data_IF_232071499413
#
_entry.id   IF_232071499413
#
_cell.length_a   1.000
_cell.length_b   1.000
_cell.length_c   1.000
_cell.angle_alpha   90.00
_cell.angle_beta   90.00
_cell.angle_gamma   90.00
#
_symmetry.space_group_name_H-M   'P 1'
#
loop_
_entity.id
_entity.type
_entity.pdbx_description
1 polymer ?
#
# COMPACT_ATOMS: atom_id res chain seq x y z
N UNK A 1 11.50 -28.36 3.58
CA UNK A 1 11.47 -27.50 2.25
C UNK A 1 12.94 -27.46 2.10
N UNK A 2 13.84 -28.45 1.35
CA UNK A 2 14.94 -27.89 1.14
C UNK A 2 15.42 -27.27 -0.49
N UNK A 3 14.89 -26.05 -0.62
CA UNK A 3 15.50 -25.63 -2.03
C UNK A 3 16.84 -25.34 -2.57
N UNK A 4 17.11 -26.18 -2.77
CA UNK A 4 18.54 -26.16 -3.98
C UNK A 4 18.42 -25.15 -4.92
N UNK A 5 18.88 -23.60 -4.55
CA UNK A 5 18.79 -22.88 -5.83
C UNK A 5 20.32 -23.05 -6.42
N UNK A 6 20.43 -23.25 -7.58
CA UNK A 6 21.76 -23.46 -8.15
C UNK A 6 22.11 -21.81 -8.73
N UNK A 7 23.02 -21.56 -7.77
CA UNK A 7 23.52 -20.16 -7.34
C UNK A 7 24.52 -20.26 -8.23
N UNK A 8 25.01 -19.15 -9.16
CA UNK A 8 26.02 -18.94 -10.26
C UNK A 8 27.37 -18.70 -9.58
N UNK A 9 28.27 -19.46 -10.01
CA UNK A 9 29.59 -19.70 -9.35
C UNK A 9 30.29 -18.18 -8.99
N UNK A 10 29.21 -17.09 -9.57
CA UNK A 10 30.18 -16.14 -9.27
C UNK A 10 30.16 -15.89 -7.85
N UNK A 11 28.73 -15.82 -6.64
CA UNK A 11 28.51 -15.86 -5.08
C UNK A 11 29.22 -16.88 -4.40
N UNK A 12 29.99 -16.70 -4.13
CA UNK A 12 30.58 -17.88 -3.03
C UNK A 12 30.28 -17.42 -1.72
N UNK A 13 28.73 -17.83 -1.54
CA UNK A 13 28.42 -18.12 -0.14
C UNK A 13 28.99 -18.35 0.67
N UNK A 14 29.49 -17.42 1.83
CA UNK A 14 30.06 -18.52 2.87
C UNK A 14 29.14 -19.06 3.96
N UNK A 15 29.03 -20.32 3.74
CA UNK A 15 28.53 -20.75 4.82
C UNK A 15 29.15 -20.52 6.18
N UNK A 16 28.02 -20.00 7.57
CA UNK A 16 28.09 -19.88 8.45
C UNK A 16 27.96 -21.19 9.37
N UNK A 17 28.72 -21.31 9.84
CA UNK A 17 28.33 -23.12 10.97
C UNK A 17 27.35 -23.13 11.81
N UNK A 18 26.60 -21.60 12.13
CA UNK A 18 25.69 -21.71 13.11
C UNK A 18 24.08 -21.08 12.83
N UNK A 19 23.89 -21.48 11.80
CA UNK A 19 22.48 -21.27 11.24
C UNK A 19 21.47 -22.98 11.40
N UNK A 20 21.01 -22.70 12.61
CA UNK A 20 19.87 -23.58 13.23
C UNK A 20 18.80 -23.04 12.77
N UNK A 21 18.32 -22.23 12.26
CA UNK A 21 16.67 -22.13 12.02
C UNK A 21 16.42 -21.10 10.93
N UNK A 22 16.26 -21.46 9.58
CA UNK A 22 15.67 -20.57 8.91
C UNK A 22 14.09 -20.45 8.73
N UNK A 23 13.60 -19.41 9.04
CA UNK A 23 12.47 -18.94 8.99
C UNK A 23 11.88 -18.26 8.17
N UNK A 24 10.98 -19.45 6.84
CA UNK A 24 10.28 -18.52 5.55
C UNK A 24 8.45 -18.94 6.23
N UNK A 25 8.08 -17.23 6.48
CA UNK A 25 6.72 -16.82 6.62
C UNK A 25 5.80 -18.06 6.15
N UNK A 26 5.44 -18.81 6.95
CA UNK A 26 3.97 -19.46 7.26
C UNK A 26 4.50 -20.83 7.85
N UNK A 27 4.29 -20.98 9.23
CA UNK A 27 3.93 -21.89 10.14
C UNK A 27 4.82 -23.48 9.28
N UNK A 28 5.54 -23.75 9.24
CA UNK A 28 6.65 -24.90 9.56
C UNK A 28 7.75 -24.84 9.74
N UNK A 29 8.16 -25.33 11.27
CA UNK A 29 10.08 -25.44 11.27
C UNK A 29 10.33 -26.22 10.63
N UNK A 30 11.22 -25.96 10.03
CA UNK A 30 12.23 -27.01 8.97
C UNK A 30 13.61 -27.45 9.88
N UNK A 31 13.41 -28.56 10.65
CA UNK A 31 14.55 -28.83 11.46
C UNK A 31 15.72 -29.35 10.57
N UNK A 32 16.65 -28.64 10.39
CA UNK A 32 18.20 -29.59 9.38
C UNK A 32 18.77 -30.30 10.21
N UNK A 33 18.53 -31.47 9.58
CA UNK A 33 19.35 -32.47 10.12
C UNK A 33 20.94 -32.54 9.10
N UNK A 34 21.90 -31.90 9.89
CA UNK A 34 23.21 -31.76 9.20
C UNK A 34 23.95 -33.44 8.96
N UNK A 35 24.14 -33.75 7.51
CA UNK A 35 24.79 -35.08 7.93
C UNK A 35 25.79 -34.75 8.22
N UNK A 36 25.94 -35.89 9.29
CA UNK A 36 27.55 -36.49 9.51
C UNK A 36 26.54 -37.91 10.53
N UNK A 37 27.18 -38.70 10.21
CA UNK A 37 26.77 -40.31 10.62
C UNK A 37 26.68 -40.18 12.41
N UNK A 38 26.05 -39.50 13.15
CA UNK A 38 26.51 -39.08 14.92
C UNK A 38 24.83 -39.93 15.02
N UNK A 39 24.98 -41.01 15.44
CA UNK A 39 24.08 -41.95 16.15
C UNK A 39 24.11 -40.83 17.72
N UNK A 40 22.95 -40.58 18.35
CA UNK A 40 23.11 -39.83 20.01
C UNK A 40 24.54 -40.61 20.43
N UNK A 41 25.02 -39.96 21.03
CA UNK A 41 26.26 -39.98 21.86
C UNK A 41 25.62 -41.00 23.22
N UNK A 42 24.82 -40.51 23.91
CA UNK A 42 24.31 -41.45 25.09
C UNK A 42 24.11 -42.84 24.86
N UNK A 43 23.87 -43.17 23.75
CA UNK A 43 23.16 -44.74 23.31
C UNK A 43 24.36 -45.83 23.23
N UNK A 44 25.68 -45.11 22.52
CA UNK A 44 27.26 -45.66 22.84
C UNK A 44 27.96 -45.31 24.19
N UNK A 45 27.35 -44.69 25.26
CA UNK A 45 28.45 -45.02 26.09
C UNK A 45 27.45 -45.76 26.75
N UNK A 46 26.30 -45.49 27.20
CA UNK A 46 25.37 -46.45 28.16
C UNK A 46 25.65 -47.68 27.43
N UNK A 47 26.17 -48.29 26.73
CA UNK A 47 25.96 -49.49 26.30
C UNK A 47 27.55 -49.54 26.16
N UNK A 48 28.88 -49.01 26.66
CA UNK A 48 30.15 -49.35 26.57
C UNK A 48 30.21 -49.42 28.21
N UNK A 49 29.50 -48.87 29.09
CA UNK A 49 29.40 -48.54 30.13
C UNK A 49 28.89 -49.84 30.68
N UNK A 50 27.47 -50.42 30.25
CA UNK A 50 26.83 -51.71 30.63
C UNK A 50 27.89 -52.88 30.57
N UNK A 51 28.46 -52.67 29.31
CA UNK A 51 30.05 -53.81 29.03
C UNK A 51 30.96 -53.92 29.95
N UNK A 52 31.64 -52.38 30.35
CA UNK A 52 31.89 -52.40 31.84
C UNK A 52 31.89 -52.74 33.05
N UNK A 53 30.76 -52.84 32.52
CA UNK A 53 30.26 -53.64 34.35
C UNK A 53 29.56 -54.77 34.43
N UNK A 54 29.65 -55.47 33.12
CA UNK A 54 29.67 -56.99 33.01
C UNK A 54 27.98 -57.28 32.79
N UNK A 55 27.58 -56.60 32.98
CA UNK A 55 25.68 -56.30 32.55
C UNK A 55 25.21 -56.55 31.38
N UNK A 56 25.83 -58.33 30.76
CA UNK A 56 25.56 -58.78 29.42
C UNK A 56 24.07 -58.51 28.68
N UNK A 57 22.83 -58.39 29.45
CA UNK A 57 21.87 -58.53 29.06
C UNK A 57 21.40 -57.17 29.18
N UNK A 58 21.81 -56.27 29.91
CA UNK A 58 21.29 -54.54 29.39
C UNK A 58 22.36 -54.22 28.24
N UNK A 59 23.24 -54.48 27.97
CA UNK A 59 23.70 -54.44 26.87
C UNK A 59 22.93 -54.84 25.67
N UNK A 60 22.59 -55.92 26.06
CA UNK A 60 21.93 -56.82 24.95
C UNK A 60 20.42 -56.15 24.22
N UNK A 61 19.81 -55.38 25.57
CA UNK A 61 18.67 -54.56 24.99
C UNK A 61 18.95 -53.52 24.43
N UNK A 62 20.10 -52.37 25.04
CA UNK A 62 20.53 -51.66 24.22
C UNK A 62 21.12 -51.98 22.74
N UNK A 63 21.51 -52.49 22.37
CA UNK A 63 21.44 -52.88 21.36
C UNK A 63 20.32 -53.30 20.25
N UNK A 64 19.48 -53.90 21.26
CA UNK A 64 18.05 -54.09 19.95
C UNK A 64 17.16 -52.86 19.67
N UNK A 65 17.55 -51.77 21.31
CA UNK A 65 17.15 -50.14 20.86
C UNK A 65 17.87 -49.33 20.13
N UNK A 66 19.37 -49.78 20.07
CA UNK A 66 20.05 -48.81 19.19
C UNK A 66 19.49 -49.68 17.35
N UNK A 67 19.27 -51.20 16.86
CA UNK A 67 18.99 -51.70 15.86
C UNK A 67 17.67 -51.22 15.25
N UNK A 68 16.51 -50.95 16.62
CA UNK A 68 15.41 -50.66 16.49
C UNK A 68 15.59 -48.91 15.57
N UNK A 69 16.28 -47.94 16.55
CA UNK A 69 16.51 -46.49 15.90
C UNK A 69 17.07 -46.64 14.64
N UNK A 70 18.25 -47.34 14.38
CA UNK A 70 18.65 -47.17 12.86
C UNK A 70 17.96 -47.50 12.40
N UNK A 71 16.89 -48.99 11.71
CA UNK A 71 16.34 -48.82 11.38
C UNK A 71 15.05 -48.11 11.19
N UNK A 72 14.53 -47.38 12.15
CA UNK A 72 13.55 -46.24 11.99
C UNK A 72 13.97 -45.00 11.43
N UNK A 73 15.31 -45.23 11.50
CA UNK A 73 15.75 -43.57 10.82
C UNK A 73 16.17 -43.82 9.47
N UNK A 74 16.68 -45.31 8.62
CA UNK A 74 16.85 -45.85 7.30
C UNK A 74 14.98 -45.37 7.05
N UNK A 75 14.49 -45.63 7.31
CA UNK A 75 12.90 -45.74 6.95
C UNK A 75 12.69 -44.16 6.39
N UNK A 76 12.93 -43.48 7.16
CA UNK A 76 12.74 -42.30 8.05
C UNK A 76 13.64 -41.44 6.10
N UNK A 77 15.11 -42.04 6.12
CA UNK A 77 15.92 -41.18 5.15
C UNK A 77 15.26 -41.80 4.10
N UNK A 78 14.90 -42.73 3.69
CA UNK A 78 14.00 -42.98 2.57
C UNK A 78 12.45 -42.63 2.21
N UNK A 79 11.95 -42.05 3.21
CA UNK A 79 10.29 -41.69 2.91
C UNK A 79 10.66 -40.26 2.59
N UNK A 80 11.95 -39.13 3.12
CA UNK A 80 12.37 -38.20 2.83
C UNK A 80 13.39 -38.00 1.26
N UNK A 81 13.38 -39.03 0.69
CA UNK A 81 14.36 -39.22 -0.57
C UNK A 81 13.37 -39.44 -1.18
N UNK A 82 12.21 -40.52 -1.13
CA UNK A 82 11.28 -40.27 -1.97
C UNK A 82 10.38 -39.37 -1.89
N UNK A 83 9.67 -38.53 -1.08
CA UNK A 83 8.86 -37.14 -0.82
C UNK A 83 9.78 -36.19 -1.57
N UNK A 84 11.26 -36.62 -1.49
CA UNK A 84 12.21 -35.26 -2.32
C UNK A 84 12.04 -35.68 -4.08
N UNK A 85 12.22 -36.95 -4.24
CA UNK A 85 12.32 -37.00 -5.80
C UNK A 85 10.69 -36.82 -6.41
N UNK A 86 9.71 -37.14 -5.46
CA UNK A 86 8.26 -36.91 -5.92
C UNK A 86 7.31 -35.56 -5.85
N UNK A 87 8.48 -34.44 -5.28
CA UNK A 87 8.05 -33.46 -5.53
C UNK A 87 9.16 -32.52 -6.48
N UNK A 88 8.39 -32.99 -7.84
CA UNK A 88 9.09 -31.94 -8.87
C UNK A 88 8.55 -30.85 -8.49
N UNK A 89 9.36 -30.08 -7.54
CA UNK A 89 9.06 -28.32 -7.52
C UNK A 89 10.05 -28.04 -8.55
N UNK A 90 8.74 -27.43 -9.69
CA UNK A 90 8.99 -26.45 -10.84
C UNK A 90 9.15 -25.04 -10.16
N UNK A 91 10.39 -24.47 -10.11
CA UNK A 91 10.31 -23.34 -9.92
C UNK A 91 9.88 -22.30 -11.31
N UNK A 92 9.12 -21.89 -11.26
CA UNK A 92 8.84 -21.09 -12.41
C UNK A 92 9.13 -19.84 -12.39
N UNK A 93 8.74 -19.11 -13.39
CA UNK A 93 8.93 -17.62 -13.65
C UNK A 93 8.52 -16.94 -12.26
N UNK A 94 7.21 -17.13 -11.54
CA UNK A 94 6.27 -16.30 -10.91
C UNK A 94 7.30 -16.77 -9.78
N UNK A 95 7.25 -17.72 -8.93
CA UNK A 95 8.47 -17.85 -7.67
C UNK A 95 9.87 -16.74 -8.00
N UNK A 96 10.49 -16.80 -9.20
CA UNK A 96 11.84 -15.96 -9.38
C UNK A 96 11.27 -14.25 -9.23
N UNK A 97 10.50 -14.35 -10.10
CA UNK A 97 9.62 -12.96 -10.01
C UNK A 97 9.65 -12.53 -8.53
N UNK A 98 8.71 -13.13 -7.68
CA UNK A 98 8.75 -13.00 -6.03
C UNK A 98 9.91 -12.35 -5.11
N UNK A 99 11.43 -13.15 -5.41
CA UNK A 99 12.32 -13.43 -5.08
C UNK A 99 12.94 -11.77 -5.15
N UNK A 100 13.07 -11.84 -6.69
CA UNK A 100 13.49 -10.43 -7.13
C UNK A 100 12.82 -9.40 -6.69
N UNK A 101 11.73 -9.43 -6.81
CA UNK A 101 10.83 -8.15 -6.13
C UNK A 101 11.05 -8.09 -4.75
N UNK A 102 11.47 -9.38 -3.98
CA UNK A 102 11.43 -8.48 -2.46
C UNK A 102 12.87 -8.22 -2.36
N UNK A 103 14.04 -8.45 -3.26
CA UNK A 103 15.22 -7.88 -3.25
C UNK A 103 15.68 -6.70 -3.81
N UNK A 104 14.36 -6.49 -5.11
CA UNK A 104 14.93 -5.35 -5.60
C UNK A 104 13.98 -3.95 -5.39
N UNK A 105 12.72 -4.50 -5.04
CA UNK A 105 11.47 -3.90 -4.41
C UNK A 105 10.90 -3.13 -5.91
N UNK A 106 11.03 -4.10 -7.12
CA UNK A 106 10.79 -3.94 -8.14
C UNK A 106 9.70 -4.87 -8.16
N UNK A 107 8.75 -4.79 -8.78
CA UNK A 107 6.94 -5.77 -8.79
C UNK A 107 7.21 -6.39 -10.15
N UNK A 108 7.90 -7.63 -9.80
CA UNK A 108 8.66 -8.17 -11.25
C UNK A 108 7.83 -9.03 -12.09
N UNK A 109 6.58 -9.44 -10.82
CA UNK A 109 5.73 -10.56 -11.41
C UNK A 109 4.34 -9.54 -12.17
N UNK A 110 4.50 -8.70 -12.27
CA UNK A 110 3.23 -7.65 -12.85
C UNK A 110 3.42 -7.51 -14.34
N UNK A 111 5.27 -7.37 -14.60
CA UNK A 111 5.78 -7.01 -16.13
C UNK A 111 5.17 -7.40 -17.21
N UNK A 112 4.54 -8.64 -17.12
CA UNK A 112 4.29 -9.52 -18.45
C UNK A 112 2.98 -9.42 -18.79
N UNK A 113 2.29 -10.62 -19.20
CA UNK A 113 0.52 -10.61 -19.42
C UNK A 113 -0.43 -9.82 -18.41
N UNK A 114 0.01 -9.86 -17.60
CA UNK A 114 -1.27 -9.24 -16.35
C UNK A 114 -1.06 -7.75 -16.56
N UNK A 115 -0.09 -7.37 -16.73
CA UNK A 115 -0.26 -5.91 -17.11
C UNK A 115 -0.93 -5.02 -17.52
N UNK A 116 -1.27 -5.76 -18.67
CA UNK A 116 -1.94 -4.93 -19.79
C UNK A 116 -3.42 -5.42 -19.86
N UNK A 117 -3.69 -6.49 -18.61
CA UNK A 117 -5.18 -6.56 -18.11
C UNK A 117 -5.87 -5.55 -17.39
N UNK A 118 -4.77 -5.13 -16.03
CA UNK A 118 -4.44 -4.61 -15.13
C UNK A 118 -4.77 -2.98 -15.62
N UNK A 119 -4.06 -2.49 -16.74
CA UNK A 119 -4.09 -1.46 -17.47
C UNK A 119 -5.41 -0.88 -18.09
N UNK A 120 -6.21 -2.26 -18.55
CA UNK A 120 -7.49 -1.89 -19.32
C UNK A 120 -8.32 -1.73 -17.99
N UNK A 121 -8.52 -2.72 -16.89
CA UNK A 121 -9.17 -2.76 -15.65
C UNK A 121 -8.96 -1.31 -14.90
N UNK A 122 -8.33 -0.46 -15.36
CA UNK A 122 -7.21 0.71 -14.42
C UNK A 122 -8.81 1.46 -13.57
N UNK A 123 -9.55 1.91 -14.65
CA UNK A 123 -10.67 2.92 -13.97
C UNK A 123 -11.41 1.92 -13.78
N UNK A 124 -11.74 0.78 -13.49
CA UNK A 124 -12.76 0.35 -12.97
C UNK A 124 -12.45 -0.13 -10.89
N UNK A 125 -10.44 -0.17 -11.22
CA UNK A 125 -10.09 -0.58 -10.04
C UNK A 125 -9.97 0.65 -9.28
N UNK A 126 -9.97 1.77 -9.96
CA UNK A 126 -10.07 3.16 -9.11
C UNK A 126 -11.28 3.31 -8.35
N UNK A 127 -12.43 3.48 -9.66
CA UNK A 127 -14.15 3.45 -9.28
C UNK A 127 -14.14 2.58 -7.79
N UNK A 128 -14.07 1.71 -7.57
CA UNK A 128 -14.06 1.06 -6.40
C UNK A 128 -13.43 1.66 -5.08
N UNK A 129 -12.70 2.88 -4.94
CA UNK A 129 -12.19 3.08 -3.95
C UNK A 129 -12.77 4.60 -3.96
N UNK A 130 -12.47 5.27 -5.37
CA UNK A 130 -12.92 6.83 -5.22
C UNK A 130 -14.28 6.99 -6.32
N UNK A 131 -15.08 7.37 -5.50
CA UNK A 131 -16.44 7.77 -5.87
C UNK A 131 -16.74 8.98 -6.42
N UNK A 132 -17.25 9.17 -7.47
CA UNK A 132 -17.77 10.84 -7.82
C UNK A 132 -16.54 11.39 -8.54
N UNK A 133 -15.79 11.11 -9.23
CA UNK A 133 -14.43 11.81 -9.60
C UNK A 133 -14.07 11.10 -11.42
N UNK A 134 -15.44 10.79 -11.90
CA UNK A 134 -15.40 10.05 -13.28
C UNK A 134 -14.53 10.34 -14.47
N UNK A 135 -14.23 11.76 -14.52
CA UNK A 135 -13.09 12.71 -15.42
C UNK A 135 -11.87 12.69 -14.62
N UNK A 136 -11.67 12.35 -13.18
CA UNK A 136 -10.34 12.29 -12.74
C UNK A 136 -9.74 11.16 -13.10
N UNK A 137 -10.51 9.87 -12.84
CA UNK A 137 -10.19 8.44 -13.18
C UNK A 137 -9.93 8.46 -14.21
N UNK A 138 -10.90 8.80 -15.21
CA UNK A 138 -11.00 8.52 -16.72
C UNK A 138 -9.20 9.42 -17.81
N UNK A 139 -9.24 10.61 -17.07
CA UNK A 139 -7.93 10.89 -17.23
C UNK A 139 -6.97 10.67 -16.73
N UNK A 140 -6.65 10.02 -15.45
CA UNK A 140 -5.17 9.35 -15.00
C UNK A 140 -4.90 8.17 -15.97
N UNK A 141 -6.15 7.38 -16.25
CA UNK A 141 -6.12 5.96 -16.61
C UNK A 141 -5.83 5.72 -18.14
N UNK A 142 -5.87 7.49 -18.64
CA UNK A 142 -5.76 7.31 -19.92
C UNK A 142 -4.25 7.75 -20.24
N UNK A 143 -3.50 8.56 -19.09
CA UNK A 143 -2.04 9.14 -19.33
C UNK A 143 -1.18 7.74 -18.94
N UNK A 144 -1.61 7.14 -17.72
CA UNK A 144 -0.75 6.28 -17.34
C UNK A 144 -0.51 5.37 -18.28
N UNK A 145 -1.93 4.50 -19.34
CA UNK A 145 -1.83 3.73 -20.47
C UNK A 145 -0.74 4.35 -21.40
N UNK A 146 -1.01 5.58 -22.05
CA UNK A 146 -0.06 6.27 -22.60
C UNK A 146 1.16 5.96 -22.20
N UNK A 147 1.38 6.50 -20.92
CA UNK A 147 3.14 5.93 -20.13
C UNK A 147 3.97 4.45 -20.67
N UNK A 148 2.77 3.65 -19.85
CA UNK A 148 3.20 2.27 -20.03
C UNK A 148 3.31 1.87 -21.83
N UNK A 149 2.70 2.41 -22.41
CA UNK A 149 2.47 1.77 -23.55
C UNK A 149 4.21 1.74 -24.50
N UNK A 150 4.62 3.00 -23.72
CA UNK A 150 6.04 3.86 -24.67
C UNK A 150 5.54 4.97 -25.36
N UNK A 151 4.45 5.57 -25.46
CA UNK A 151 3.79 6.42 -26.17
C UNK A 151 4.38 7.72 -25.58
N UNK A 152 4.93 7.97 -24.46
CA UNK A 152 5.45 8.82 -23.85
C UNK A 152 7.05 9.23 -23.92
N UNK A 153 7.70 10.37 -23.67
CA UNK A 153 9.38 10.25 -23.69
C UNK A 153 9.57 9.61 -22.73
N UNK A 154 10.46 8.72 -22.92
CA UNK A 154 11.16 7.88 -21.99
C UNK A 154 11.94 8.77 -20.65
N UNK A 155 12.39 9.82 -20.78
CA UNK A 155 13.14 10.61 -19.74
C UNK A 155 12.58 11.01 -18.87
N UNK A 156 10.75 11.20 -19.28
CA UNK A 156 10.18 12.06 -18.04
C UNK A 156 9.22 10.69 -17.44
N UNK A 157 8.78 11.03 -16.34
CA UNK A 157 8.40 10.25 -14.89
C UNK A 157 7.01 9.40 -16.30
N UNK A 158 6.92 8.22 -15.84
CA UNK A 158 5.42 7.81 -16.15
C UNK A 158 4.02 8.78 -16.26
N UNK A 159 3.52 9.13 -15.39
CA UNK A 159 2.23 10.53 -15.46
C UNK A 159 2.82 11.49 -14.53
N UNK A 160 2.30 13.15 -14.82
CA UNK A 160 2.78 14.25 -14.16
C UNK A 160 1.36 14.71 -13.55
N UNK A 161 0.99 15.19 -13.04
CA UNK A 161 -0.93 15.51 -12.37
C UNK A 161 -0.84 16.32 -11.75
N UNK A 162 -1.89 17.39 -11.96
CA UNK A 162 -1.97 18.59 -11.02
C UNK A 162 -3.51 18.21 -10.85
N UNK A 163 -4.00 18.11 -9.32
CA UNK A 163 -5.34 17.70 -8.44
C UNK A 163 -5.62 19.14 -7.98
N UNK A 164 -6.79 19.91 -8.55
CA UNK A 164 -7.22 21.10 -8.29
C UNK A 164 -8.57 20.87 -7.48
N UNK A 165 -8.80 21.61 -6.55
CA UNK A 165 -10.42 21.30 -6.03
C UNK A 165 -9.95 21.53 -4.43
N UNK A 166 -11.75 21.57 -3.64
CA UNK A 166 -11.23 21.77 -2.25
C UNK A 166 -10.69 20.46 -1.42
N UNK A 167 -10.79 20.35 -0.05
CA UNK A 167 -9.94 19.42 1.23
C UNK A 167 -11.95 18.78 1.01
N UNK A 168 -11.19 16.95 1.10
CA UNK A 168 -12.27 16.33 1.05
C UNK A 168 -12.71 15.47 0.08
N UNK A 169 -12.45 16.11 -1.50
CA UNK A 169 -13.22 15.43 -2.27
C UNK A 169 -12.34 14.22 -2.93
N UNK A 170 -11.73 13.97 -2.25
CA UNK A 170 -11.07 12.39 -2.73
C UNK A 170 -9.70 12.56 -2.96
N UNK A 171 -8.94 13.41 -3.46
CA UNK A 171 -7.31 14.10 -4.11
C UNK A 171 -6.17 12.32 -3.52
N UNK A 172 -6.06 12.96 -2.25
CA UNK A 172 -5.05 11.69 -1.76
C UNK A 172 -5.62 10.72 -1.86
N UNK A 173 -7.02 10.39 -1.71
CA UNK A 173 -6.99 9.20 -1.74
C UNK A 173 -6.84 8.05 -3.29
N UNK A 174 -7.41 9.22 -4.51
CA UNK A 174 -6.93 8.98 -5.90
C UNK A 174 -5.61 8.41 -5.87
N UNK A 175 -4.81 9.37 -5.15
CA UNK A 175 -3.36 8.84 -4.84
C UNK A 175 -2.92 7.76 -4.75
N UNK A 176 -3.60 7.01 -3.54
CA UNK A 176 -3.26 6.18 -2.89
C UNK A 176 -3.52 4.80 -3.79
N UNK A 177 -5.35 5.06 -4.03
CA UNK A 177 -5.69 4.18 -4.93
C UNK A 177 -4.89 4.26 -6.64
N UNK A 178 -4.25 4.80 -6.97
CA UNK A 178 -3.29 4.63 -7.85
C UNK A 178 -1.86 3.72 -7.42
N UNK A 179 -1.55 3.92 -6.52
CA UNK A 179 -0.01 3.23 -5.94
C UNK A 179 -0.71 1.95 -5.48
N UNK A 180 -1.57 1.24 -5.40
CA UNK A 180 -2.09 -0.07 -4.98
C UNK A 180 -2.05 -0.75 -6.38
N UNK A 181 -2.88 0.18 -7.02
CA UNK A 181 -3.25 -0.33 -8.59
C UNK A 181 -2.11 -0.62 -9.71
N UNK A 182 -1.36 0.06 -8.91
CA UNK A 182 -0.18 0.12 -10.35
C UNK A 182 1.37 -0.32 -9.75
N UNK A 183 1.46 -0.66 -8.16
CA UNK A 183 2.64 -0.97 -7.55
C UNK A 183 2.69 -2.43 -6.85
N UNK A 184 0.70 -2.44 -5.89
CA UNK A 184 0.18 -3.69 -5.30
C UNK A 184 0.60 -2.95 -3.84
N UNK A 185 0.68 -1.98 -3.69
CA UNK A 185 0.63 -1.75 -2.10
C UNK A 185 0.74 -0.05 -2.11
N UNK A 186 -0.46 0.34 -1.10
CA UNK A 186 -0.29 1.91 -0.77
C UNK A 186 0.76 2.15 -0.35
N UNK A 187 1.62 1.19 0.10
CA UNK A 187 3.36 1.81 0.87
C UNK A 187 3.90 2.55 -0.33
N UNK A 188 3.26 1.97 -1.55
CA UNK A 188 4.21 2.70 -2.85
C UNK A 188 3.96 4.15 -2.92
N UNK A 189 3.27 4.71 -2.18
CA UNK A 189 2.55 6.36 -2.21
C UNK A 189 4.07 7.20 -1.20
N UNK A 190 4.62 7.66 -1.91
CA UNK A 190 5.61 8.73 -1.14
C UNK A 190 4.79 10.07 -1.09
N UNK A 191 4.32 10.48 0.56
CA UNK A 191 3.84 11.57 0.37
C UNK A 191 4.84 13.04 0.97
N UNK A 192 4.87 13.88 0.26
CA UNK A 192 5.15 15.06 0.43
C UNK A 192 4.73 16.33 1.08
N UNK A 193 4.66 16.94 1.94
CA UNK A 193 3.50 17.39 2.75
C UNK A 193 4.28 19.35 2.11
N UNK A 194 4.08 20.08 1.13
CA UNK A 194 4.74 21.16 0.94
C UNK A 194 4.92 22.60 1.98
N UNK A 195 3.72 22.99 2.95
CA UNK A 195 3.85 23.33 4.07
C UNK A 195 4.88 23.30 4.81
N UNK A 196 5.79 21.90 4.70
CA UNK A 196 7.19 22.17 5.45
C UNK A 196 8.26 22.85 4.84
N UNK A 197 8.02 22.74 3.09
CA UNK A 197 8.95 23.85 2.16
C UNK A 197 8.59 24.90 2.12
N UNK A 198 8.02 25.66 2.64
CA UNK A 198 7.40 27.35 2.50
C UNK A 198 8.63 27.95 2.73
N UNK A 199 9.85 28.10 3.35
CA UNK A 199 11.20 28.84 3.44
C UNK A 199 11.98 28.49 2.67
N UNK A 200 13.21 29.30 2.26
CA UNK A 200 13.96 28.70 1.45
C UNK A 200 14.80 27.84 1.92
N UNK A 201 15.45 27.69 3.34
CA UNK A 201 16.36 26.88 3.68
C UNK A 201 15.52 25.04 3.72
N UNK A 202 14.93 25.22 3.73
CA UNK A 202 13.59 23.73 3.74
C UNK A 202 13.87 23.26 2.75
N UNK A 203 13.69 24.36 1.47
CA UNK A 203 14.22 23.39 0.14
C UNK A 203 15.59 22.45 0.09
N UNK A 204 16.86 22.55 0.73
CA UNK A 204 17.38 22.12 0.65
C UNK A 204 17.09 20.92 1.88
N UNK A 205 16.25 20.55 2.39
CA UNK A 205 15.97 19.10 2.93
C UNK A 205 15.39 17.94 1.81
N UNK A 206 14.76 18.48 0.39
CA UNK A 206 14.04 17.83 -0.71
C UNK A 206 15.38 17.16 -1.09
N UNK A 207 16.44 18.20 -1.84
CA UNK A 207 17.51 17.31 -2.00
C UNK A 207 18.90 17.10 -1.59
N UNK A 208 18.99 17.61 -0.54
CA UNK A 208 20.03 17.97 0.61
C UNK A 208 20.38 18.73 0.75
N UNK A 209 21.66 18.91 1.88
CA UNK A 209 21.72 20.43 2.21
C UNK A 209 23.55 19.89 1.40
N UNK A 210 23.66 21.20 1.02
CA UNK A 210 24.98 21.48 0.39
C UNK A 210 26.70 21.02 1.55
N UNK A 211 27.54 20.93 0.57
CA UNK A 211 28.80 20.35 1.54
C UNK A 211 29.06 21.74 2.59
N UNK A 212 29.44 21.43 3.98
CA UNK A 212 29.95 22.28 4.83
C UNK A 212 28.62 22.40 5.89
N UNK A 213 27.33 22.66 5.24
CA UNK A 213 26.25 22.64 6.53
C UNK A 213 25.39 21.51 6.57
N UNK A 214 24.65 21.71 7.78
CA UNK A 214 24.07 20.64 9.19
C UNK A 214 22.90 20.02 7.70
N UNK A 215 23.80 18.40 7.92
CA UNK A 215 22.50 17.65 7.58
C UNK A 215 22.92 17.37 6.04
N UNK A 216 24.41 17.65 5.67
CA UNK A 216 24.82 17.18 4.41
C UNK A 216 24.71 15.84 4.40
N UNK A 217 25.17 14.96 5.51
CA UNK A 217 25.77 13.83 5.37
C UNK A 217 24.16 12.61 5.52
N UNK A 218 23.24 13.25 5.99
CA UNK A 218 21.28 12.81 5.54
C UNK A 218 21.24 12.59 4.34
N UNK A 219 21.43 13.12 3.40
CA UNK A 219 21.37 13.24 1.81
C UNK A 219 19.38 13.87 1.86
N UNK A 220 18.94 13.83 0.90
CA UNK A 220 17.71 14.73 0.98
C UNK A 220 16.43 13.76 0.97
N UNK A 221 15.37 14.25 1.62
CA UNK A 221 14.25 13.73 1.76
C UNK A 221 13.66 12.85 0.94
N UNK A 222 13.39 13.81 0.29
CA UNK A 222 12.67 13.09 -1.83
C UNK A 222 13.58 12.29 -2.17
N UNK A 223 15.24 12.70 -2.20
CA UNK A 223 16.18 11.89 -2.96
C UNK A 223 16.28 10.41 -2.55
N UNK A 224 16.48 10.07 -1.06
CA UNK A 224 16.30 8.94 -0.30
C UNK A 224 15.04 8.14 -0.24
N UNK A 225 14.07 8.77 -0.51
CA UNK A 225 13.26 7.76 -0.22
C UNK A 225 12.67 7.51 -1.66
N UNK A 226 13.02 8.11 -2.80
CA UNK A 226 12.53 7.93 -4.26
C UNK A 226 13.65 6.54 -4.76
N UNK A 227 14.63 6.87 -4.22
CA UNK A 227 16.29 5.79 -4.58
C UNK A 227 15.70 4.60 -3.82
N UNK A 228 15.05 4.76 -2.63
CA UNK A 228 14.85 3.60 -2.05
C UNK A 228 13.67 2.80 -2.70
N UNK A 229 12.87 3.63 -3.05
CA UNK A 229 11.43 3.26 -3.92
C UNK A 229 11.27 4.06 -4.94
N UNK A 230 12.45 3.09 -6.24
CA UNK A 230 12.03 3.60 -7.71
C UNK A 230 10.62 3.77 -8.47
N UNK A 231 10.32 2.65 -8.04
CA UNK A 231 8.83 2.25 -8.54
C UNK A 231 7.53 2.56 -7.11
N UNK A 232 6.71 4.19 -7.65
CA UNK A 232 6.07 4.48 -6.41
C UNK A 232 5.34 5.87 -7.24
N UNK A 233 4.14 6.61 -6.40
CA UNK A 233 3.45 7.31 -6.51
C UNK A 233 3.85 8.55 -5.82
N UNK A 234 4.61 9.67 -5.84
CA UNK A 234 5.15 10.99 -5.60
C UNK A 234 3.77 11.86 -5.33
N UNK A 235 3.29 12.34 -4.36
CA UNK A 235 2.30 13.13 -3.94
C UNK A 235 2.94 14.44 -3.14
N UNK A 236 2.94 15.38 -3.64
CA UNK A 236 3.32 17.22 -3.55
C UNK A 236 1.66 16.97 -2.76
N UNK A 237 1.64 17.60 -1.61
CA UNK A 237 0.41 17.74 -1.10
C UNK A 237 0.09 19.71 -0.82
N UNK A 238 -0.61 20.30 -1.27
CA UNK A 238 -0.46 21.90 -1.13
C UNK A 238 0.53 22.56 -1.79
N UNK A 239 0.77 22.28 -2.87
CA UNK A 239 1.86 23.08 -3.56
C UNK A 239 2.48 24.04 -3.95
N UNK A 240 1.17 24.95 -3.54
CA UNK A 240 0.76 26.14 -3.89
C UNK A 240 1.02 27.36 -2.44
N UNK A 241 1.63 26.12 -1.64
CA UNK A 241 2.21 26.75 -0.33
C UNK A 241 4.05 26.48 -0.39
N UNK A 242 4.58 26.02 -1.50
CA UNK A 242 5.84 25.75 -1.01
C UNK A 242 6.78 27.34 -1.87
N UNK A 243 7.88 27.60 -1.08
CA UNK A 243 8.85 28.05 -1.68
C UNK A 243 8.72 28.21 -3.46
N UNK A 244 8.92 29.15 -4.20
CA UNK A 244 9.68 29.41 -5.18
C UNK A 244 10.63 27.97 -6.07
N UNK A 245 11.58 28.12 -5.22
CA UNK A 245 12.82 27.36 -5.19
C UNK A 245 12.63 25.85 -5.94
N UNK A 246 11.42 25.30 -4.83
CA UNK A 246 10.96 24.18 -5.02
C UNK A 246 10.44 23.78 -6.82
N UNK A 247 9.79 24.38 -7.20
CA UNK A 247 9.03 24.70 -8.48
C UNK A 247 10.75 24.87 -9.65
N UNK A 248 11.51 25.09 -9.01
CA UNK A 248 12.74 24.55 -9.65
C UNK A 248 13.16 23.10 -9.99
N UNK A 249 13.11 22.51 -9.28
CA UNK A 249 13.57 21.29 -8.75
C UNK A 249 12.53 20.33 -9.30
N UNK A 250 11.09 21.06 -9.20
CA UNK A 250 10.25 20.00 -9.86
C UNK A 250 10.00 20.29 -11.67
N UNK A 251 10.42 21.26 -12.00
CA UNK A 251 10.93 21.29 -13.08
C UNK A 251 11.62 20.39 -13.86
N UNK A 252 12.82 20.11 -13.24
CA UNK A 252 13.91 19.25 -13.32
C UNK A 252 13.80 17.88 -13.45
N UNK A 253 12.54 17.17 -12.51
CA UNK A 253 11.84 15.90 -12.57
C UNK A 253 10.92 15.68 -13.80
N UNK A 254 9.83 16.81 -13.66
CA UNK A 254 9.11 16.33 -14.83
C UNK A 254 9.58 16.77 -17.08
N UNK A 255 11.39 17.57 -16.82
CA UNK A 255 11.83 17.48 -18.02
C UNK A 255 12.47 16.45 -18.02
N UNK A 256 13.39 15.95 -17.29
CA UNK A 256 14.81 15.50 -17.31
C UNK A 256 14.16 13.98 -17.03
N UNK A 257 13.20 14.18 -15.65
CA UNK A 257 13.14 12.46 -15.00
C UNK A 257 14.38 12.05 -14.08
N UNK A 258 14.75 13.07 -13.61
CA UNK A 258 16.18 12.95 -12.46
C UNK A 258 16.49 14.05 -11.90
N UNK A 259 16.82 13.89 -10.68
CA UNK A 259 17.17 15.22 -9.46
C UNK A 259 19.21 14.75 -9.79
N UNK A 260 19.75 15.74 -9.62
CA UNK A 260 20.70 15.50 -8.61
C UNK A 260 21.08 16.06 -7.37
N UNK A 261 20.97 15.21 -6.15
CA UNK A 261 21.37 15.29 -4.75
C UNK A 261 22.33 16.39 -4.57
N UNK A 262 22.73 16.90 -3.53
CA UNK A 262 23.61 17.62 -2.99
C UNK A 262 24.93 16.88 -3.26
N UNK A 263 24.86 15.12 -2.41
CA UNK A 263 25.71 14.43 -2.93
C UNK A 263 26.76 14.37 -4.18
N UNK A 264 25.83 14.74 -5.29
CA UNK A 264 25.98 14.22 -6.61
C UNK A 264 25.49 13.27 -7.06
N UNK A 265 24.54 12.62 -6.77
CA UNK A 265 23.85 11.34 -6.57
C UNK A 265 22.91 11.46 -7.99
N UNK A 266 22.55 10.86 -8.79
CA UNK A 266 21.53 11.12 -9.54
C UNK A 266 20.51 9.97 -9.42
N UNK A 267 19.12 10.55 -9.39
CA UNK A 267 17.64 9.95 -8.93
C UNK A 267 16.76 10.03 -9.82
N UNK A 268 16.68 8.94 -10.24
CA UNK A 268 15.84 8.43 -10.99
C UNK A 268 14.50 8.41 -11.26
N UNK A 269 13.59 9.14 -11.58
CA UNK A 269 12.11 9.53 -11.19
C UNK A 269 11.24 8.96 -12.83
N UNK A 270 11.91 8.69 -13.45
CA UNK A 270 11.18 8.11 -14.77
C UNK A 270 10.55 7.03 -14.61
N UNK A 271 10.47 6.19 -13.42
CA UNK A 271 9.39 4.71 -13.23
C UNK A 271 8.64 5.34 -12.09
N UNK A 272 8.18 6.72 -11.73
CA UNK A 272 7.49 7.04 -10.94
C UNK A 272 6.05 8.05 -11.65
N UNK A 273 4.96 7.94 -10.62
CA UNK A 273 4.02 8.99 -11.06
C UNK A 273 4.12 10.33 -10.32
N UNK A 274 3.99 10.94 -10.80
CA UNK A 274 4.27 13.06 -10.27
C UNK A 274 2.43 13.25 -9.62
N UNK A 275 2.30 13.11 -8.55
CA UNK A 275 0.50 13.76 -8.64
C UNK A 275 1.11 15.28 -7.24
N UNK A 276 0.78 16.41 -7.77
CA UNK A 276 0.97 17.56 -7.27
C UNK A 276 -0.85 17.41 -6.61
N UNK A 277 -1.04 18.47 -5.50
CA UNK A 277 -2.52 18.35 -5.30
C UNK A 277 -2.60 20.24 -4.90
N UNK A 278 -3.53 21.00 -5.09
CA UNK A 278 -3.70 22.45 -5.12
C UNK A 278 -5.02 22.62 -4.58
N UNK A 279 -4.91 23.65 -3.71
CA UNK A 279 -6.26 23.91 -2.80
C UNK A 279 -6.61 25.48 -4.25
N UNK A 280 -5.96 25.81 -4.78
CA UNK A 280 -6.68 27.08 -5.35
C UNK A 280 -7.47 26.87 -6.34
N UNK A 281 -8.24 28.05 -6.03
CA UNK A 281 -9.70 28.11 -7.04
C UNK A 281 -10.46 27.29 -6.17
N UNK A 282 -10.74 26.93 -5.32
CA UNK A 282 -11.58 26.13 -4.18
C UNK A 282 -12.69 26.84 -4.07
N UNK A 283 -12.47 28.11 -3.60
CA UNK A 283 -13.80 28.86 -3.58
C UNK A 283 -14.77 29.16 -4.92
N UNK A 284 -14.23 29.32 -6.04
CA UNK A 284 -14.82 29.13 -6.97
C UNK A 284 -15.35 27.68 -7.38
N UNK A 285 -15.44 26.94 -6.60
CA UNK A 285 -16.02 25.27 -6.79
C UNK A 285 -17.19 25.10 -5.81
N UNK A 286 -16.88 25.63 -4.74
CA UNK A 286 -18.01 25.56 -3.69
C UNK A 286 -19.08 26.53 -3.50
N UNK A 287 -19.23 27.58 -4.31
CA UNK A 287 -19.85 28.63 -4.79
C UNK A 287 -20.36 29.09 -6.33
N UNK A 288 -20.58 28.25 -6.72
CA UNK A 288 -21.44 28.40 -7.55
C UNK A 288 -22.49 29.48 -7.59
N UNK A 289 -22.09 31.21 -7.80
CA UNK A 289 -22.82 32.17 -7.88
C UNK A 289 -23.84 32.07 -9.32
N UNK A 290 -25.06 30.95 -9.33
CA UNK A 290 -25.33 31.07 -10.67
C UNK A 290 -27.21 31.84 -9.75
N UNK A 291 -27.37 33.46 -10.06
CA UNK A 291 -28.57 33.62 -10.12
C UNK A 291 -29.27 33.30 -11.43
N UNK A 292 -30.25 31.80 -11.28
CA UNK A 292 -30.98 32.06 -12.60
C UNK A 292 -32.07 30.25 -12.48
N UNK A 293 -32.56 30.32 -12.99
CA UNK A 293 -33.54 28.85 -13.26
C UNK A 293 -32.72 28.09 -14.30
N UNK A 294 -31.87 26.89 -13.38
CA UNK A 294 -31.24 26.23 -14.22
C UNK A 294 -31.47 25.47 -15.00
N UNK A 295 -31.49 25.14 -16.23
CA UNK A 295 -31.96 24.04 -16.96
C UNK A 295 -30.90 23.16 -17.30
N UNK A 296 -30.92 21.77 -17.92
CA UNK A 296 -29.79 20.55 -17.92
C UNK A 296 -28.72 21.07 -18.87
N UNK A 297 -29.43 21.91 -19.73
CA UNK A 297 -27.97 22.98 -20.89
C UNK A 297 -27.17 23.25 -19.90
N UNK A 298 -27.49 24.63 -18.79
CA UNK A 298 -26.70 25.09 -17.71
C UNK A 298 -25.69 24.34 -17.12
N UNK A 299 -26.24 23.29 -16.45
CA UNK A 299 -24.97 22.17 -15.80
C UNK A 299 -23.64 22.25 -16.19
N UNK A 300 -23.96 21.78 -17.78
CA UNK A 300 -22.57 21.74 -18.61
C UNK A 300 -21.45 23.32 -18.65
N UNK A 301 -22.19 24.12 -19.48
CA UNK A 301 -21.94 25.48 -19.03
C UNK A 301 -21.54 26.19 -17.94
N UNK A 302 -21.94 25.57 -16.85
CA UNK A 302 -21.80 25.71 -15.41
C UNK A 302 -20.43 25.57 -15.05
N UNK A 303 -20.00 24.25 -15.72
CA UNK A 303 -18.97 23.30 -15.30
C UNK A 303 -17.82 23.81 -16.14
N UNK A 304 -17.93 24.16 -17.18
CA UNK A 304 -16.81 24.41 -17.70
C UNK A 304 -16.63 26.56 -17.47
N UNK A 305 -17.66 26.79 -17.38
CA UNK A 305 -17.51 28.10 -16.74
C UNK A 305 -16.44 28.19 -15.25
N UNK A 306 -16.76 27.49 -14.41
CA UNK A 306 -15.89 26.75 -13.39
C UNK A 306 -14.45 26.53 -13.37
N UNK A 307 -14.41 25.73 -14.24
CA UNK A 307 -12.91 25.08 -15.03
C UNK A 307 -12.55 26.39 -15.28
N UNK A 308 -12.57 27.30 -16.32
CA UNK A 308 -11.82 28.19 -16.65
C UNK A 308 -11.51 29.27 -15.67
N UNK A 309 -12.52 29.41 -14.76
CA UNK A 309 -12.23 30.24 -13.32
C UNK A 309 -11.22 29.80 -12.74
N UNK A 310 -11.11 28.52 -12.25
CA UNK A 310 -9.92 27.65 -11.62
C UNK A 310 -8.79 27.73 -12.71
N UNK A 311 -8.57 27.45 -14.01
CA UNK A 311 -7.50 27.56 -14.40
C UNK A 311 -7.06 28.97 -14.63
N UNK A 312 -8.16 29.91 -14.69
CA UNK A 312 -7.09 31.40 -14.48
C UNK A 312 -6.60 31.69 -13.14
N UNK A 313 -6.98 31.21 -11.92
CA UNK A 313 -6.36 31.30 -10.64
C UNK A 313 -4.79 30.26 -10.98
N UNK A 314 -5.16 29.24 -11.24
CA UNK A 314 -4.16 28.35 -11.53
C UNK A 314 -2.79 28.95 -12.31
N UNK A 315 -3.04 29.68 -13.50
CA UNK A 315 -1.92 30.42 -13.56
C UNK A 315 -1.68 32.04 -13.47
N UNK A 316 -2.24 32.17 -12.06
CA UNK A 316 -1.55 33.31 -11.58
C UNK A 316 -0.97 33.00 -10.80
N UNK A 317 -0.99 31.63 -9.64
CA UNK A 317 -0.26 31.20 -8.64
C UNK A 317 1.18 30.18 -9.57
N UNK A 318 1.03 29.80 -10.48
CA UNK A 318 2.10 28.67 -10.88
C UNK A 318 2.80 29.11 -12.69
N UNK A 319 3.73 29.40 -12.31
CA UNK A 319 4.16 29.75 -14.03
C UNK A 319 3.50 29.05 -14.78
N UNK A 320 3.36 30.06 -16.17
CA UNK A 320 3.32 29.04 -17.57
C UNK A 320 3.95 27.81 -18.10
N UNK A 321 5.46 28.13 -17.62
CA UNK A 321 6.75 27.25 -17.71
C UNK A 321 6.30 25.30 -16.96
N UNK A 322 6.18 26.12 -15.59
CA UNK A 322 5.25 24.72 -14.86
C UNK A 322 4.50 23.92 -15.39
N UNK A 323 2.80 25.07 -15.67
CA UNK A 323 1.67 24.12 -16.00
C UNK A 323 1.59 23.17 -16.98
N UNK A 324 2.84 23.83 -18.38
CA UNK A 324 3.45 23.16 -19.65
C UNK A 324 4.00 21.88 -19.35
N UNK A 325 4.69 21.28 -18.67
CA UNK A 325 5.36 20.37 -18.23
C UNK A 325 4.45 19.29 -17.70
N UNK A 326 2.82 19.92 -16.91
CA UNK A 326 2.08 18.93 -16.54
C UNK A 326 1.46 17.82 -17.31
N UNK A 327 1.44 16.41 -17.34
CA UNK A 327 0.24 16.00 -18.61
C UNK A 327 -0.56 16.12 -18.36
N UNK A 328 -1.35 16.38 -17.41
CA UNK A 328 -2.81 16.47 -17.03
C UNK A 328 -3.31 17.42 -15.79
N UNK A 329 -4.13 18.65 -15.84
CA UNK A 329 -4.59 19.19 -14.98
C UNK A 329 -6.10 18.76 -14.74
N UNK A 330 -6.07 18.40 -13.41
CA UNK A 330 -7.79 17.40 -13.40
C UNK A 330 -8.48 18.48 -11.99
N UNK A 331 -9.61 19.10 -12.16
CA UNK A 331 -10.74 19.52 -11.06
C UNK A 331 -11.57 18.93 -10.75
N UNK A 332 -11.29 18.62 -9.54
CA UNK A 332 -12.31 17.64 -8.57
C UNK A 332 -13.48 18.62 -8.23
N UNK A 333 -14.36 18.16 -8.23
CA UNK A 333 -15.68 18.18 -8.32
C UNK A 333 -16.17 18.46 -6.58
N UNK A 334 -17.11 18.63 -5.93
CA UNK A 334 -17.82 18.60 -4.66
C UNK A 334 -18.38 17.28 -4.89
N UNK A 335 -18.64 16.26 -3.88
CA UNK A 335 -19.39 15.31 -3.39
C UNK A 335 -20.63 15.76 -3.13
N UNK A 336 -21.76 14.78 -3.75
CA UNK A 336 -23.09 14.84 -3.76
C UNK A 336 -23.46 14.12 -2.51
N UNK A 337 -24.53 13.65 -1.99
CA UNK A 337 -25.02 13.26 -0.95
C UNK A 337 -25.20 11.66 -1.22
N UNK A 338 -25.34 11.65 -2.11
CA UNK A 338 -25.24 9.99 -2.88
C UNK A 338 -24.29 9.34 -2.64
N UNK A 339 -22.91 10.18 -3.55
CA UNK A 339 -21.29 9.94 -3.05
C UNK A 339 -21.23 9.59 -2.11
N UNK A 340 -21.49 10.57 -1.02
CA UNK A 340 -21.11 10.47 0.40
C UNK A 340 -21.53 9.20 0.78
N UNK A 341 -22.95 8.86 0.92
CA UNK A 341 -23.59 7.17 1.29
C UNK A 341 -22.69 6.04 0.54
N UNK A 342 -22.52 6.36 -0.34
CA UNK A 342 -21.14 5.18 -1.01
C UNK A 342 -19.99 5.13 -0.68
N UNK A 343 -19.20 6.52 -0.42
CA UNK A 343 -18.07 6.11 0.61
C UNK A 343 -18.32 5.88 1.88
N UNK A 344 -19.53 6.27 2.64
CA UNK A 344 -19.52 5.63 4.15
C UNK A 344 -19.62 4.22 3.98
N UNK A 345 -20.58 3.38 2.55
CA UNK A 345 -20.49 2.11 2.98
C UNK A 345 -18.75 1.34 2.92
N UNK A 346 -18.44 2.11 1.72
CA UNK A 346 -16.65 1.59 1.64
C UNK A 346 -16.03 1.80 3.19
N UNK A 347 -16.28 3.19 3.51
CA UNK A 347 -15.13 3.04 5.05
C UNK A 347 -15.73 2.31 5.77
N UNK A 348 -17.15 1.79 6.00
CA UNK A 348 -17.86 1.00 6.58
C UNK A 348 -17.18 -1.00 6.87
N UNK A 349 -17.18 -0.71 5.28
CA UNK A 349 -16.77 -2.50 4.60
C UNK A 349 -15.30 -2.21 5.33
N UNK A 350 -14.51 -1.35 4.70
CA UNK A 350 -13.27 -1.40 5.84
C UNK A 350 -13.04 -1.69 7.66
N UNK A 351 -13.83 -1.06 8.00
CA UNK A 351 -14.04 -1.37 9.62
C UNK A 351 -14.40 -2.79 9.71
N UNK A 352 -15.74 -2.94 9.05
CA UNK A 352 -16.10 -4.68 9.49
C UNK A 352 -14.94 -5.50 9.14
N UNK A 353 -14.35 -5.55 7.91
CA UNK A 353 -13.67 -6.47 7.45
C UNK A 353 -12.08 -6.61 8.35
N UNK A 354 -11.81 -5.47 9.14
CA UNK A 354 -10.71 -5.31 10.43
C UNK A 354 -11.37 -5.61 11.26
N UNK A 355 -12.47 -5.59 12.09
CA UNK A 355 -13.03 -5.94 12.99
C UNK A 355 -13.50 -7.48 12.69
N UNK A 356 -13.92 -8.42 11.63
CA UNK A 356 -14.29 -9.43 11.18
C UNK A 356 -12.76 -10.26 11.19
N UNK A 357 -11.74 -9.78 10.76
CA UNK A 357 -10.11 -10.77 11.00
C UNK A 357 -9.90 -10.87 12.56
N UNK A 358 -10.02 -9.40 12.85
CA UNK A 358 -8.95 -9.59 14.18
C UNK A 358 -10.19 -9.86 15.50
N UNK A 359 -11.22 -9.90 15.38
CA UNK A 359 -12.52 -10.36 16.52
C UNK A 359 -13.84 -10.98 15.93
N UNK A 360 -13.57 -11.07 14.61
CA UNK A 360 -14.68 -12.24 14.34
C UNK A 360 -16.21 -11.27 13.97
N UNK A 361 -16.16 -10.23 14.70
CA UNK A 361 -17.50 -9.42 14.84
C UNK A 361 -17.71 -8.94 13.44
N UNK A 362 -18.99 -9.00 12.90
CA UNK A 362 -19.32 -8.59 11.58
C UNK A 362 -20.37 -7.11 12.32
N UNK A 363 -20.04 -6.22 11.28
CA UNK A 363 -21.10 -4.43 11.80
C UNK A 363 -21.57 -4.47 10.56
N UNK A 364 -23.00 -4.69 10.31
CA UNK A 364 -24.28 -4.11 9.48
C UNK A 364 -25.02 -3.18 9.83
N UNK A 365 -24.67 -1.97 9.12
CA UNK A 365 -25.67 -0.55 9.21
C UNK A 365 -26.87 -0.97 8.32
N UNK A 366 -28.10 -0.14 8.85
CA UNK A 366 -29.15 -0.15 7.98
C UNK A 366 -29.28 1.21 7.67
N UNK A 367 -30.47 1.57 6.70
CA UNK A 367 -29.91 2.40 5.73
C UNK A 367 -30.50 3.99 6.45
N UNK A 368 -31.05 4.03 7.53
CA UNK A 368 -31.26 5.02 8.39
C UNK A 368 -30.32 5.57 9.28
N UNK A 369 -28.94 4.44 9.53
CA UNK A 369 -27.85 4.57 10.28
C UNK A 369 -26.99 5.47 9.41
N UNK A 370 -26.83 4.91 7.92
CA UNK A 370 -26.05 5.73 6.75
C UNK A 370 -26.64 6.56 6.92
N UNK A 371 -27.84 7.04 6.72
CA UNK A 371 -28.50 8.50 6.24
C UNK A 371 -27.64 9.74 7.56
N UNK A 372 -28.55 8.62 8.87
CA UNK A 372 -27.89 9.76 9.82
C UNK A 372 -26.13 9.96 9.82
N UNK A 373 -25.15 8.90 9.74
CA UNK A 373 -23.74 9.10 9.49
C UNK A 373 -23.22 10.08 8.39
N UNK A 374 -24.22 10.29 7.20
CA UNK A 374 -24.05 11.12 6.45
C UNK A 374 -24.32 12.77 6.36
N UNK A 375 -25.91 12.92 7.39
CA UNK A 375 -26.13 13.77 7.78
C UNK A 375 -24.98 15.02 8.79
N UNK A 376 -24.68 14.03 9.49
CA UNK A 376 -23.70 14.30 10.58
C UNK A 376 -22.09 14.60 10.05
N UNK A 377 -21.35 13.70 9.56
CA UNK A 377 -20.37 13.45 8.75
C UNK A 377 -20.06 14.41 7.64
N UNK A 378 -20.97 15.24 6.95
CA UNK A 378 -21.09 15.94 5.50
C UNK A 378 -20.72 17.43 6.21
N UNK A 379 -20.03 18.44 5.33
CA UNK A 379 -19.89 19.44 5.55
C UNK A 379 -19.65 20.07 4.16
N UNK A 380 -20.20 21.18 3.93
CA UNK A 380 -19.98 21.78 2.80
C UNK A 380 -18.79 21.78 2.22
N UNK A 381 -17.86 22.65 3.51
CA UNK A 381 -16.64 23.17 3.10
C UNK A 381 -15.30 22.25 3.19
N UNK A 382 -15.90 21.16 4.13
CA UNK A 382 -14.38 19.89 4.73
C UNK A 382 -15.01 18.35 3.61
N UNK A 383 -16.14 18.66 3.02
CA UNK A 383 -16.60 17.35 2.24
C UNK A 383 -16.37 15.90 2.58
N UNK A 384 -16.06 15.10 2.46
CA UNK A 384 -16.12 13.66 3.13
C UNK A 384 -15.05 13.26 4.48
N UNK A 385 -14.58 14.96 4.66
CA UNK A 385 -13.06 14.50 5.97
C UNK A 385 -13.90 14.17 7.04
N UNK A 386 -14.70 14.67 7.41
CA UNK A 386 -15.21 14.51 9.12
C UNK A 386 -15.91 13.04 8.78
N UNK A 387 -15.91 12.67 7.71
CA UNK A 387 -17.00 11.65 7.98
C UNK A 387 -16.23 10.51 8.72
N UNK A 388 -14.71 9.90 8.53
CA UNK A 388 -13.87 9.43 8.93
C UNK A 388 -14.01 9.37 11.00
N UNK A 389 -14.18 11.01 11.38
CA UNK A 389 -13.95 10.76 12.51
C UNK A 389 -15.70 10.89 13.14
N UNK A 390 -16.12 11.07 12.26
CA UNK A 390 -17.92 10.55 12.34
C UNK A 390 -18.02 9.32 13.04
N UNK A 391 -17.81 8.23 11.99
CA UNK A 391 -17.93 6.71 11.87
C UNK A 391 -16.79 6.43 13.23
N UNK A 392 -15.98 6.50 13.02
CA UNK A 392 -14.58 6.60 14.76
C UNK A 392 -16.10 7.01 16.23
N UNK A 393 -16.51 8.04 16.57
CA UNK A 393 -16.88 8.49 17.33
C UNK A 393 -18.26 7.64 17.58
N UNK A 394 -19.18 7.34 16.37
CA UNK A 394 -20.26 7.37 16.53
C UNK A 394 -20.54 5.47 16.52
N UNK A 395 -19.13 4.51 15.80
CA UNK A 395 -19.22 3.37 16.14
C UNK A 395 -18.61 2.41 16.12
N UNK A 396 -17.06 2.92 16.07
CA UNK A 396 -15.80 2.28 16.92
C UNK A 396 -16.06 2.78 18.02
N UNK A 397 -15.93 3.78 18.89
CA UNK A 397 -15.77 3.60 19.64
C UNK A 397 -17.44 3.22 20.75
N UNK A 398 -18.11 3.88 20.41
CA UNK A 398 -19.48 2.63 20.84
C UNK A 398 -19.57 1.10 20.99
N UNK A 399 -18.74 0.43 19.60
CA UNK A 399 -18.76 -1.04 19.49
C UNK A 399 -17.72 -1.03 20.60
N UNK A 400 -17.01 -0.60 20.79
CA UNK A 400 -15.38 -0.60 21.81
C UNK A 400 -15.90 -0.68 23.23
N UNK A 401 -16.93 0.24 23.71
CA UNK A 401 -17.37 0.21 24.94
C UNK A 401 -18.07 -0.92 25.42
N UNK A 402 -19.43 -1.60 24.33
CA UNK A 402 -20.04 -2.09 24.78
C UNK A 402 -19.22 -3.70 24.61
N UNK A 403 -18.15 -4.19 23.87
CA UNK A 403 -17.39 -4.96 24.09
C UNK A 403 -16.33 -5.30 25.45
N UNK A 404 -16.03 -3.99 25.44
CA UNK A 404 -15.56 -3.55 27.37
C UNK A 404 -16.45 -4.04 28.20
N UNK A 405 -17.97 -3.64 28.44
CA UNK A 405 -18.57 -3.46 28.76
C UNK A 405 -19.37 -5.63 28.72
N UNK A 406 -19.14 -6.45 27.97
CA UNK A 406 -19.58 -7.90 27.78
C UNK A 406 -20.77 -7.87 26.57
N UNK A 407 -20.90 -6.88 26.51
CA UNK A 407 -22.77 -6.92 25.48
C UNK A 407 -22.23 -7.61 24.13
N UNK A 408 -21.32 -7.51 23.46
CA UNK A 408 -20.90 -7.74 22.19
C UNK A 408 -19.43 -8.54 22.16
N UNK A 409 -19.91 -9.85 21.98
CA UNK A 409 -18.68 -11.11 22.18
C UNK A 409 -18.34 -11.39 20.63
N UNK A 410 -17.13 -12.26 21.03
CA UNK A 410 -16.30 -12.85 19.57
C UNK A 410 -17.46 -13.58 18.76
N UNK A 411 -17.16 -13.30 17.41
CA UNK A 411 -18.36 -13.83 16.99
C UNK A 411 -20.31 -12.89 16.79
N UNK A 412 -20.34 -12.15 17.47
CA UNK A 412 -21.26 -11.67 17.41
C UNK A 412 -21.66 -10.52 16.06
N UNK A 413 -22.93 -10.80 15.91
CA UNK A 413 -23.06 -9.85 14.00
C UNK A 413 -23.95 -8.83 15.10
N UNK A 414 -23.30 -7.51 14.60
CA UNK A 414 -23.96 -6.24 15.47
C UNK A 414 -24.72 -5.53 13.72
N UNK A 415 -25.98 -5.44 14.26
CA UNK A 415 -26.81 -4.14 13.66
C UNK A 415 -26.89 -3.19 14.30
N UNK A 416 -26.20 -2.18 13.52
CA UNK A 416 -26.90 -0.41 14.11
C UNK A 416 -27.71 -0.20 12.83
N UNK A 417 -28.59 0.58 13.86
CA UNK A 417 -30.01 1.37 13.47
C UNK A 417 -30.01 2.19 14.16
N UNK A 418 -30.92 3.60 13.96
CA UNK A 418 -31.71 4.76 14.50
C UNK A 418 -32.61 4.63 15.27
N UNK A 419 -32.33 4.78 16.75
CA UNK A 419 -33.59 5.12 17.50
C UNK A 419 -33.84 6.55 18.44
N UNK A 420 -34.67 6.80 18.38
CA UNK A 420 -34.52 7.76 19.06
C UNK A 420 -33.95 9.37 18.82
N UNK A 421 -33.16 8.96 17.30
CA UNK A 421 -32.69 9.98 16.85
C UNK A 421 -30.66 9.84 17.23
N UNK A 422 -30.73 8.74 17.91
CA UNK A 422 -29.12 8.38 18.14
C UNK A 422 -29.20 6.82 17.24
N UNK A 423 -27.95 6.22 17.11
CA UNK A 423 -27.14 5.31 16.87
C UNK A 423 -27.60 3.78 18.47
N UNK A 424 -28.38 3.29 17.89
CA UNK A 424 -28.67 1.80 18.66
C UNK A 424 -28.20 0.79 18.01
N UNK A 425 -27.42 -0.10 18.65
CA UNK A 425 -26.77 -1.22 18.82
C UNK A 425 -27.10 -3.02 19.30
N UNK A 426 -27.73 -3.38 18.17
CA UNK A 426 -28.55 -4.53 18.81
C UNK A 426 -27.97 -6.34 17.77
N UNK A 427 -27.58 -6.82 19.01
CA UNK A 427 -27.01 -7.90 18.40
C UNK A 427 -27.74 -8.50 17.41
N UNK A 428 -27.76 -9.09 16.51
CA UNK A 428 -28.30 -10.24 15.30
C UNK A 428 -27.91 -11.28 16.00
N UNK A 429 -29.11 -12.42 16.81
CA UNK A 429 -28.76 -14.09 17.04
C UNK A 429 -28.02 -14.45 15.62
N UNK A 430 -26.97 -15.05 15.76
CA UNK A 430 -26.54 -15.79 14.24
C UNK A 430 -27.06 -17.28 14.77
N UNK A 431 -28.11 -17.42 13.17
CA UNK A 431 -28.43 -18.61 13.49
C UNK A 431 -27.67 -19.83 13.12
N UNK A 432 -27.00 -20.58 14.27
CA UNK A 432 -25.90 -21.61 14.39
C UNK A 432 -26.55 -22.67 13.29
N UNK A 433 -25.67 -22.77 12.62
CA UNK A 433 -25.74 -23.50 11.43
C UNK A 433 -24.14 -23.90 11.45
#
# INVERSE_FOLDING_TARGET
MIVKVAVPEKFKLKVVPDFRTLIFGGQKEIHYIGGTDVLPPPLENEKEEAVKSEAFEEAGEIKKKQARKKARLEKLKQKWEDDKNSSNIIVGEDEVADVVSAWTRIPVQRIAQAETERLIKLEETLHNRVIGQDEAVTAIAKAIRRGRVGLKDPNRPIGSFLFLGPTGVGKTELSKALADAMFGTESALIRVDMSEFMEKHTVSKLIGSPPGYVGYDEGGQLSEKVRRNPYSVILFDEVEKAHPDVFNVLLQVLDDGHITDSTGRVVDFKNTVIIMTSNAGAENIVAPKTLGFATATDEKQNHENMKSKVMDEVKRIFKPEFINRIDEIIVFHMLNKEQIAKIVDIMINTVNKRTLEQMKISIELDDEAKKYIVEKGYDEKYGARPLRRTIQNEIEDNIAEKILEGQIKEGNKVKVSVKDGTLDFSLKRGINK
#
